data_IF_649533753048
#
_entry.id   IF_649533753048
#
_cell.length_a   1.000
_cell.length_b   1.000
_cell.length_c   1.000
_cell.angle_alpha   90.00
_cell.angle_beta   90.00
_cell.angle_gamma   90.00
#
_symmetry.space_group_name_H-M   'P 1'
#
loop_
_entity.id
_entity.type
_entity.pdbx_description
1 polymer ?
#
# COMPACT_ATOMS: atom_id res chain seq x y z
N UNK A 1 6.99 -18.06 -2.37
CA UNK A 1 7.30 -18.02 -0.94
C UNK A 1 8.30 -17.20 -0.80
N UNK A 2 9.73 -17.60 -1.86
CA UNK A 2 10.83 -16.87 -1.73
C UNK A 2 10.89 -15.44 -2.25
N UNK A 3 9.63 -15.34 -3.06
CA UNK A 3 9.99 -14.10 -4.22
C UNK A 3 8.78 -13.11 -3.18
N UNK A 4 8.10 -13.66 -1.90
CA UNK A 4 7.34 -12.43 -1.24
C UNK A 4 8.62 -12.06 -0.01
N UNK A 5 9.13 -13.12 0.84
CA UNK A 5 10.35 -12.29 1.48
C UNK A 5 11.23 -11.68 0.53
N UNK A 6 11.50 -11.96 -0.76
CA UNK A 6 12.51 -11.35 -1.01
C UNK A 6 11.95 -9.19 -1.32
N UNK A 7 10.32 -9.32 -1.47
CA UNK A 7 10.04 -8.02 -1.55
C UNK A 7 9.92 -7.43 -0.38
N UNK A 8 9.43 -7.90 0.67
CA UNK A 8 9.50 -7.52 1.70
C UNK A 8 10.74 -7.39 2.20
N UNK A 9 11.62 -7.93 1.91
CA UNK A 9 13.34 -7.29 2.04
C UNK A 9 13.73 -6.15 1.29
N UNK A 10 13.19 -5.82 0.24
CA UNK A 10 13.48 -4.97 -0.58
C UNK A 10 12.75 -3.70 -0.19
N UNK A 11 11.34 -3.94 0.58
CA UNK A 11 10.49 -2.62 1.45
C UNK A 11 11.22 -2.60 2.56
N UNK A 12 11.76 -3.19 3.25
CA UNK A 12 12.37 -2.66 4.63
C UNK A 12 14.15 -2.23 4.27
N UNK A 13 14.38 -2.61 2.97
CA UNK A 13 15.29 -1.98 2.87
C UNK A 13 15.50 -0.48 2.21
N UNK A 14 13.90 -0.02 1.34
CA UNK A 14 14.06 1.06 0.86
C UNK A 14 13.70 2.07 2.62
N UNK A 15 12.66 1.11 3.31
CA UNK A 15 12.33 1.61 4.39
C UNK A 15 13.42 2.53 5.42
N UNK A 16 14.60 1.37 5.64
CA UNK A 16 15.57 2.16 6.34
C UNK A 16 16.34 2.52 5.97
N UNK A 17 16.32 2.67 4.17
CA UNK A 17 17.49 3.78 3.41
C UNK A 17 17.00 5.14 3.77
N UNK A 18 15.77 5.15 3.68
CA UNK A 18 14.72 6.21 3.59
C UNK A 18 14.81 6.78 5.23
N UNK A 19 14.80 6.23 6.24
CA UNK A 19 15.04 6.90 7.23
C UNK A 19 16.26 7.33 7.89
N UNK A 20 17.33 6.55 7.53
CA UNK A 20 18.62 6.26 7.30
C UNK A 20 19.10 8.17 6.52
N UNK A 21 18.45 8.15 5.42
CA UNK A 21 19.11 9.49 4.73
C UNK A 21 18.31 11.04 4.79
N UNK A 22 16.87 10.48 5.71
CA UNK A 22 16.47 12.14 6.20
C UNK A 22 16.64 12.10 7.39
N UNK A 23 16.59 11.35 8.03
CA UNK A 23 16.14 11.81 9.64
C UNK A 23 18.37 12.77 10.11
N UNK A 24 18.96 12.15 9.36
CA UNK A 24 20.08 13.22 9.60
C UNK A 24 20.07 14.25 8.92
N UNK A 25 19.28 14.93 8.05
CA UNK A 25 19.04 16.05 7.83
C UNK A 25 18.34 16.99 8.96
N UNK A 26 17.29 16.18 9.84
CA UNK A 26 16.73 17.02 10.94
C UNK A 26 17.82 17.53 11.86
N UNK A 27 18.78 16.90 12.09
CA UNK A 27 20.01 17.09 13.01
C UNK A 27 20.79 17.99 13.35
N UNK A 28 20.97 18.05 11.94
CA UNK A 28 21.77 19.40 11.45
C UNK A 28 21.12 20.64 11.80
N UNK A 29 21.30 21.03 12.91
CA UNK A 29 20.88 22.29 13.82
C UNK A 29 20.66 23.08 12.93
N UNK A 30 19.01 23.48 12.64
CA UNK A 30 18.56 24.32 12.13
C UNK A 30 17.88 25.35 13.31
N UNK A 31 17.77 26.94 13.18
CA UNK A 31 17.26 27.71 14.00
C UNK A 31 15.65 27.70 14.13
N UNK A 32 15.24 27.42 15.09
CA UNK A 32 13.75 27.62 15.62
C UNK A 32 12.93 27.89 14.59
N UNK A 33 12.88 28.92 13.77
CA UNK A 33 12.06 29.35 12.69
C UNK A 33 11.61 28.20 11.69
N UNK A 34 12.03 27.09 11.48
CA UNK A 34 11.83 26.34 10.50
C UNK A 34 11.27 24.84 10.77
N UNK A 35 10.11 24.87 11.61
CA UNK A 35 9.40 23.87 12.26
C UNK A 35 8.45 23.48 11.09
N UNK A 36 8.34 24.30 10.05
CA UNK A 36 7.03 24.20 8.93
C UNK A 36 8.14 23.39 7.78
N UNK A 37 9.37 23.69 7.69
CA UNK A 37 10.36 23.10 6.78
C UNK A 37 10.39 21.53 7.30
N UNK A 38 10.34 21.53 8.89
CA UNK A 38 10.44 20.07 9.13
C UNK A 38 9.43 19.32 8.91
N UNK A 39 8.39 20.01 8.89
CA UNK A 39 6.61 19.44 8.90
C UNK A 39 6.60 18.96 7.43
N UNK A 40 7.08 19.41 6.12
CA UNK A 40 6.74 19.41 4.80
C UNK A 40 7.59 18.15 4.57
N UNK A 41 9.11 17.89 5.05
CA UNK A 41 9.59 17.00 4.90
C UNK A 41 9.21 15.66 5.53
N UNK A 42 8.65 15.89 6.93
CA UNK A 42 8.12 14.84 7.44
C UNK A 42 6.78 14.04 6.71
N UNK A 43 5.93 14.93 5.96
CA UNK A 43 5.21 14.70 5.36
C UNK A 43 4.89 13.85 3.85
N UNK A 44 6.23 14.97 3.07
CA UNK A 44 6.49 14.17 2.13
C UNK A 44 7.45 12.89 2.12
N UNK A 45 8.40 12.70 3.09
CA UNK A 45 8.72 11.48 3.44
C UNK A 45 7.67 9.83 3.84
N UNK A 46 6.49 10.01 4.88
CA UNK A 46 5.16 9.18 4.82
C UNK A 46 4.62 9.31 3.60
N UNK A 47 4.34 10.41 3.04
CA UNK A 47 3.65 10.34 1.60
C UNK A 47 4.67 9.43 0.27
N UNK A 48 5.77 9.32 0.15
CA UNK A 48 6.82 8.27 -0.45
C UNK A 48 6.74 7.42 -0.23
N UNK A 49 7.07 7.12 1.61
CA UNK A 49 7.18 5.46 1.90
C UNK A 49 5.76 4.70 1.42
N UNK A 50 4.64 5.39 1.64
CA UNK A 50 3.00 5.34 1.85
C UNK A 50 3.00 4.74 -0.14
N UNK A 51 2.98 5.25 -1.22
CA UNK A 51 3.55 5.32 -2.50
C UNK A 51 3.91 4.16 -2.89
N UNK A 52 5.44 4.26 -2.22
CA UNK A 52 6.37 2.45 -2.60
C UNK A 52 5.57 1.39 -2.12
N UNK A 53 4.73 1.49 -0.93
CA UNK A 53 4.27 0.28 -0.54
C UNK A 53 2.84 0.43 -1.19
N UNK A 54 2.26 1.25 -1.50
CA UNK A 54 0.88 0.60 -2.47
C UNK A 54 1.65 -0.37 -3.47
N UNK A 55 2.73 0.39 -4.67
CA UNK A 55 2.97 0.02 -5.97
C UNK A 55 3.21 -1.69 -5.44
N UNK A 56 3.90 -2.09 -4.41
CA UNK A 56 4.65 -2.90 -3.72
C UNK A 56 3.74 -4.36 -3.89
N UNK A 57 2.47 -3.61 -3.48
CA UNK A 57 1.68 -4.70 -2.71
C UNK A 57 0.71 -4.91 -3.96
N UNK A 58 0.10 -3.69 -5.14
CA UNK A 58 -0.31 -3.71 -6.14
C UNK A 58 0.69 -5.44 -7.03
N UNK A 59 1.81 -5.17 -6.60
CA UNK A 59 2.51 -6.05 -8.03
C UNK A 59 2.71 -7.61 -7.29
N UNK A 60 2.35 -7.33 -5.75
CA UNK A 60 2.88 -8.87 -5.47
C UNK A 60 1.08 -9.41 -5.50
N UNK A 61 0.42 -8.75 -5.84
CA UNK A 61 -1.26 -8.62 -5.55
C UNK A 61 -1.63 -9.66 -7.26
N UNK A 62 -0.36 -9.53 -8.72
CA UNK A 62 -0.78 -9.54 -9.51
C UNK A 62 -0.10 -11.23 -9.91
N UNK A 63 1.27 -10.86 -8.92
CA UNK A 63 2.20 -12.10 -8.88
C UNK A 63 1.44 -13.38 -8.48
N UNK A 64 1.01 -12.93 -7.18
CA UNK A 64 0.47 -13.92 -6.18
C UNK A 64 -1.04 -14.76 -6.60
N UNK A 65 -2.09 -13.73 -7.93
CA UNK A 65 -3.01 -14.53 -8.66
C UNK A 65 -1.99 -15.37 -9.95
N UNK A 66 -0.99 -15.18 -10.23
CA UNK A 66 -0.26 -16.04 -11.47
C UNK A 66 -0.20 -16.99 -10.92
N UNK A 67 0.54 -17.30 -9.49
CA UNK A 67 1.17 -18.35 -8.70
C UNK A 67 -0.12 -19.21 -8.58
N UNK A 68 -1.20 -18.50 -8.39
CA UNK A 68 -2.18 -19.55 -7.72
C UNK A 68 -2.82 -20.13 -8.55
N UNK A 69 -2.64 -19.39 -10.09
CA UNK A 69 -3.44 -20.39 -11.35
C UNK A 69 -2.14 -21.41 -11.57
N UNK A 70 -0.75 -21.30 -11.40
CA UNK A 70 0.08 -21.94 -11.90
C UNK A 70 -0.01 -23.45 -11.10
N UNK A 71 -0.11 -23.01 -9.91
CA UNK A 71 -0.79 -24.24 -8.85
C UNK A 71 -1.84 -24.73 -9.03
N UNK A 72 -2.95 -24.02 -9.83
CA UNK A 72 -4.09 -24.76 -10.13
C UNK A 72 -3.95 -25.56 -11.28
N UNK A 73 -2.92 -24.69 -12.17
CA UNK A 73 -2.75 -25.64 -13.14
C UNK A 73 -3.85 -25.31 -14.07
N UNK A 74 -4.14 -23.64 -13.90
CA UNK A 74 -5.11 -23.10 -14.71
C UNK A 74 -4.26 -21.96 -15.00
N UNK A 75 -4.70 -21.10 -16.12
CA UNK A 75 -3.67 -20.29 -16.79
C UNK A 75 -4.49 -18.65 -15.94
N UNK A 76 -3.53 -18.12 -15.50
CA UNK A 76 -3.64 -16.79 -14.79
C UNK A 76 -3.95 -15.98 -15.79
N UNK A 77 -4.13 -14.57 -15.01
CA UNK A 77 -5.05 -13.39 -16.53
C UNK A 77 -4.33 -13.12 -17.75
N UNK A 78 -5.03 -14.05 -18.48
CA UNK A 78 -4.46 -13.27 -19.94
C UNK A 78 -5.68 -12.86 -20.78
N UNK A 79 -6.74 -11.68 -20.05
CA UNK A 79 -8.04 -10.97 -20.82
C UNK A 79 -7.62 -9.87 -20.74
N UNK A 80 -7.03 -8.79 -20.09
CA UNK A 80 -7.44 -7.68 -19.81
C UNK A 80 -5.67 -7.09 -19.87
N UNK A 81 -5.55 -6.47 -21.38
CA UNK A 81 -4.14 -5.87 -21.54
C UNK A 81 -3.17 -7.30 -22.09
N UNK A 82 -1.54 -6.64 -22.32
CA UNK A 82 -0.62 -7.59 -22.04
C UNK A 82 -0.46 -8.20 -21.01
N UNK A 83 -0.59 -9.24 -20.65
CA UNK A 83 -0.35 -10.70 -20.29
C UNK A 83 -1.17 -10.35 -18.53
N UNK A 84 -1.92 -9.68 -19.19
CA UNK A 84 -3.35 -9.23 -18.13
C UNK A 84 -2.76 -8.16 -17.19
N UNK A 85 -2.01 -7.60 -17.70
CA UNK A 85 -1.57 -6.12 -16.48
C UNK A 85 -2.89 -5.40 -15.52
N UNK A 86 -3.01 -4.90 -16.81
CA UNK A 86 -4.55 -4.09 -17.05
C UNK A 86 -5.70 -4.45 -15.72
N UNK A 87 -5.21 -6.08 -15.17
CA UNK A 87 -6.08 -6.26 -14.43
C UNK A 87 -5.93 -5.80 -13.27
N UNK A 88 -4.94 -5.17 -12.45
CA UNK A 88 -4.65 -4.56 -11.20
C UNK A 88 -5.47 -3.31 -11.21
N UNK A 89 -5.74 -2.51 -12.72
CA UNK A 89 -6.54 -1.12 -12.55
C UNK A 89 -8.21 -1.39 -12.55
N UNK A 90 -8.50 -2.86 -13.44
CA UNK A 90 -9.70 -3.15 -13.32
C UNK A 90 -10.02 -3.25 -11.42
N UNK A 91 -9.41 -3.85 -11.12
CA UNK A 91 -9.85 -4.49 -9.47
C UNK A 91 -9.99 -3.10 -8.57
N UNK A 92 -9.31 -1.73 -9.05
CA UNK A 92 -9.60 -1.38 -8.08
C UNK A 92 -10.33 0.05 -8.58
N UNK A 93 -10.81 0.09 -9.96
CA UNK A 93 -12.04 0.67 -10.54
C UNK A 93 -13.12 0.13 -9.68
N UNK A 94 -13.30 -1.53 -9.58
CA UNK A 94 -14.06 -2.75 -9.22
C UNK A 94 -14.65 -2.02 -8.00
N UNK A 95 -13.68 -1.86 -6.99
CA UNK A 95 -13.55 -1.41 -5.59
C UNK A 95 -14.15 0.34 -5.47
N UNK A 96 -14.11 1.12 -6.28
CA UNK A 96 -14.63 2.52 -6.28
C UNK A 96 -16.18 2.42 -6.54
N UNK A 97 -16.20 1.80 -7.27
CA UNK A 97 -17.69 1.28 -7.69
C UNK A 97 -18.66 0.64 -6.80
N UNK A 98 -18.34 0.17 -5.74
CA UNK A 98 -18.22 -0.79 -4.98
C UNK A 98 -19.58 0.26 -3.92
N UNK A 99 -20.79 -0.39 -4.08
CA UNK A 99 -21.34 0.47 -3.26
C UNK A 99 -21.53 0.17 -1.62
N UNK A 100 -21.35 1.14 -0.95
CA UNK A 100 -21.24 0.52 0.56
C UNK A 100 -22.55 0.51 1.15
N UNK A 101 -23.11 -1.14 1.17
CA UNK A 101 -24.71 -1.61 1.75
C UNK A 101 -24.28 -1.96 2.75
N UNK A 102 -24.90 -0.87 3.90
CA UNK A 102 -24.83 -1.26 5.36
C UNK A 102 -26.27 -1.74 5.53
N UNK A 103 -26.74 -3.25 6.14
CA UNK A 103 -27.66 -3.88 6.63
C UNK A 103 -28.60 -2.93 7.44
N UNK A 104 -29.64 -3.12 6.79
CA UNK A 104 -31.07 -2.22 7.80
C UNK A 104 -30.98 -2.80 9.35
N UNK A 105 -30.63 -4.14 9.51
CA UNK A 105 -30.70 -4.91 11.03
C UNK A 105 -29.35 -4.44 11.72
N UNK A 106 -28.39 -3.99 11.42
CA UNK A 106 -26.96 -3.34 11.72
C UNK A 106 -27.30 -2.27 12.46
N UNK A 107 -26.66 -1.69 13.70
CA UNK A 107 -26.34 -0.67 14.45
C UNK A 107 -25.55 -0.17 12.94
N UNK A 108 -26.19 1.32 12.72
CA UNK A 108 -24.85 2.32 11.83
C UNK A 108 -24.24 2.58 12.23
N UNK A 109 -23.95 2.83 13.61
CA UNK A 109 -22.87 2.87 14.49
C UNK A 109 -21.31 2.23 14.16
N UNK A 110 -21.81 1.04 14.97
CA UNK A 110 -20.55 -0.03 15.31
C UNK A 110 -20.51 -0.01 14.13
N UNK A 111 -21.43 -0.42 13.00
CA UNK A 111 -20.90 -1.15 11.63
C UNK A 111 -19.76 -0.06 10.76
N UNK A 112 -19.91 1.29 11.01
CA UNK A 112 -19.19 2.29 10.33
C UNK A 112 -17.71 2.32 10.98
N UNK A 113 -17.55 2.79 12.45
CA UNK A 113 -16.82 2.60 13.29
C UNK A 113 -15.53 1.63 13.39
N UNK A 114 -16.39 0.14 13.25
CA UNK A 114 -15.77 -1.19 12.86
C UNK A 114 -14.59 -1.14 12.54
N UNK A 115 -14.40 -0.46 11.28
CA UNK A 115 -12.77 -0.97 10.29
C UNK A 115 -12.05 0.68 10.90
N UNK A 116 -12.38 1.27 11.66
CA UNK A 116 -11.45 2.38 11.93
C UNK A 116 -11.03 1.97 13.61
N UNK A 117 -11.39 1.37 14.25
CA UNK A 117 -10.82 0.93 15.25
C UNK A 117 -9.80 -0.28 15.27
N UNK A 118 -9.73 -1.46 13.90
CA UNK A 118 -9.43 -2.60 13.88
C UNK A 118 -7.64 -2.15 13.03
N UNK A 119 -7.85 -0.11 12.61
CA UNK A 119 -6.90 0.61 11.67
C UNK A 119 -5.89 1.09 13.14
N UNK A 120 -6.85 1.56 14.03
CA UNK A 120 -5.95 2.56 15.37
C UNK A 120 -5.38 1.47 16.29
N UNK A 121 -3.73 1.30 16.48
CA UNK A 121 -3.09 0.13 17.19
C UNK A 121 -3.58 0.93 18.64
#
# INVERSE_FOLDING_TARGET
MTLFFFLMSILYGILKFLHINFVPFTYAGYPIGLWIAYLIVAVVEVLLVFIIAMIVVVILVYVFRKYMADVQNRIGPNRVGKWGTLQLIADVFKLIQKQDITPKTADRIAFRVAPYIVFTP
#
